data_IF_495599396586
#
_entry.id   IF_495599396586
#
_cell.length_a   1.000
_cell.length_b   1.000
_cell.length_c   1.000
_cell.angle_alpha   90.00
_cell.angle_beta   90.00
_cell.angle_gamma   90.00
#
_symmetry.space_group_name_H-M   'P 1'
#
loop_
_entity.id
_entity.type
_entity.pdbx_description
1 polymer ?
#
# COMPACT_ATOMS: atom_id res chain seq x y z
N UNK A 1 -6.58 21.60 2.81
CA UNK A 1 -7.52 21.98 1.95
C UNK A 1 -6.75 20.97 0.81
N UNK A 2 -7.30 19.94 0.32
CA UNK A 2 -6.46 19.17 -0.58
C UNK A 2 -6.98 19.39 -2.10
N UNK A 3 -5.26 19.86 -2.60
CA UNK A 3 -4.92 19.90 -3.46
C UNK A 3 -5.69 19.62 -4.83
N UNK A 4 -7.04 20.49 -5.38
CA UNK A 4 -7.65 20.02 -6.34
C UNK A 4 -7.32 19.44 -7.36
N UNK A 5 -6.16 19.28 -7.88
CA UNK A 5 -5.44 19.59 -8.87
C UNK A 5 -4.10 18.73 -8.71
N UNK A 6 -3.72 18.08 -10.11
CA UNK A 6 -2.45 17.14 -10.04
C UNK A 6 -1.49 17.54 -11.16
N UNK A 7 -0.30 17.74 -10.98
CA UNK A 7 0.31 17.78 -12.45
C UNK A 7 1.06 15.97 -12.70
N UNK A 8 1.52 15.62 -13.88
CA UNK A 8 1.92 14.47 -14.23
C UNK A 8 3.03 14.78 -14.65
N UNK A 9 3.85 13.50 -13.61
CA UNK A 9 5.53 13.38 -14.71
C UNK A 9 5.36 13.12 -15.85
N UNK A 10 6.18 13.08 -16.55
CA UNK A 10 6.63 12.60 -17.93
C UNK A 10 7.90 11.41 -18.02
N UNK A 11 7.78 10.18 -17.74
CA UNK A 11 8.28 9.49 -17.09
C UNK A 11 9.34 9.20 -18.74
N UNK A 12 8.66 9.56 -20.13
CA UNK A 12 9.69 9.73 -21.18
C UNK A 12 10.81 10.45 -21.24
N UNK A 13 11.05 11.46 -20.20
CA UNK A 13 12.29 12.39 -19.91
C UNK A 13 13.59 11.77 -19.49
N UNK A 14 13.42 10.44 -19.17
CA UNK A 14 14.69 9.27 -18.82
C UNK A 14 14.59 7.89 -19.28
N UNK A 15 15.33 7.19 -19.88
CA UNK A 15 15.38 6.17 -20.36
C UNK A 15 15.69 5.10 -19.44
N UNK A 16 15.92 5.11 -18.37
CA UNK A 16 15.48 4.10 -17.40
C UNK A 16 14.57 4.29 -16.22
N UNK A 17 13.63 5.38 -16.38
CA UNK A 17 12.22 5.73 -15.77
C UNK A 17 11.06 5.30 -16.09
N UNK A 18 10.33 4.25 -15.29
CA UNK A 18 8.96 3.56 -16.48
C UNK A 18 7.86 3.67 -15.29
N UNK A 19 8.61 3.23 -14.14
CA UNK A 19 7.21 2.79 -12.90
C UNK A 19 7.50 4.07 -11.76
N UNK A 20 6.26 3.86 -10.71
CA UNK A 20 6.51 4.51 -9.85
C UNK A 20 7.67 4.32 -8.57
N UNK A 21 7.93 2.70 -8.86
CA UNK A 21 9.02 2.48 -8.38
C UNK A 21 10.82 2.96 -8.47
N UNK A 22 10.21 2.92 -9.87
CA UNK A 22 12.08 3.34 -10.26
C UNK A 22 12.13 5.53 -9.86
N UNK A 23 10.97 5.92 -9.50
CA UNK A 23 10.88 6.89 -8.77
C UNK A 23 11.26 6.89 -7.16
N UNK A 24 10.65 5.84 -6.74
CA UNK A 24 10.90 5.24 -5.19
C UNK A 24 12.09 5.12 -4.25
N UNK A 25 12.80 4.32 -5.79
CA UNK A 25 13.67 3.49 -5.66
C UNK A 25 15.66 4.57 -5.93
N UNK A 26 15.08 5.60 -6.45
CA UNK A 26 16.11 6.75 -7.16
C UNK A 26 16.86 7.03 -5.53
N UNK A 27 17.79 7.51 -5.96
CA UNK A 27 18.82 8.14 -4.70
C UNK A 27 18.19 8.93 -4.25
N UNK A 28 17.24 9.99 -5.07
CA UNK A 28 16.39 11.25 -5.01
C UNK A 28 15.85 11.20 -5.04
N UNK A 29 14.24 10.83 -5.04
CA UNK A 29 13.04 10.82 -4.97
C UNK A 29 12.26 11.36 -5.40
N UNK A 30 12.20 12.62 -4.62
CA UNK A 30 11.73 13.81 -4.66
C UNK A 30 12.39 14.68 -5.62
N UNK A 31 13.81 14.58 -5.93
CA UNK A 31 14.75 15.74 -6.78
C UNK A 31 14.31 15.28 -8.27
N UNK A 32 14.03 13.51 -8.53
CA UNK A 32 13.39 13.30 -9.89
C UNK A 32 12.13 13.34 -10.23
N UNK A 33 11.18 13.32 -9.36
CA UNK A 33 10.10 13.43 -9.04
C UNK A 33 9.50 15.14 -10.01
N UNK A 34 10.47 15.85 -9.34
CA UNK A 34 10.44 17.18 -9.55
C UNK A 34 11.19 17.87 -11.07
N UNK A 35 12.25 16.82 -11.01
CA UNK A 35 12.50 16.62 -12.68
C UNK A 35 12.15 16.72 -14.03
N UNK A 36 10.86 15.29 -13.60
CA UNK A 36 9.99 14.61 -14.22
C UNK A 36 8.96 15.36 -15.05
N UNK A 37 8.49 16.92 -13.75
CA UNK A 37 7.70 17.57 -14.26
C UNK A 37 8.08 17.85 -15.66
N UNK A 38 7.47 18.15 -16.26
CA UNK A 38 7.21 18.77 -17.56
C UNK A 38 7.40 20.43 -17.64
N UNK A 39 8.12 21.49 -18.23
CA UNK A 39 8.00 22.99 -17.49
C UNK A 39 6.76 23.75 -18.06
N UNK A 40 5.66 22.94 -18.74
CA UNK A 40 4.95 23.07 -19.27
C UNK A 40 3.41 22.90 -18.76
N UNK A 41 3.71 21.30 -17.65
CA UNK A 41 2.64 20.80 -17.34
C UNK A 41 1.08 21.36 -17.17
N UNK A 42 0.69 21.15 -17.47
CA UNK A 42 -0.95 21.06 -17.50
C UNK A 42 -1.38 20.50 -15.93
N UNK A 43 -1.81 21.15 -15.09
CA UNK A 43 -2.63 20.80 -14.41
C UNK A 43 -4.17 20.23 -14.41
N UNK A 44 -4.48 19.16 -14.04
CA UNK A 44 -5.22 18.21 -14.02
C UNK A 44 -6.49 18.15 -13.11
N UNK A 45 -7.80 18.13 -12.95
CA UNK A 45 -8.47 18.18 -11.89
C UNK A 45 -7.97 16.34 -11.24
N UNK A 46 -8.08 16.69 -9.74
CA UNK A 46 -8.68 15.50 -9.22
C UNK A 46 -9.41 14.60 -9.82
N UNK A 47 -10.31 15.16 -9.73
CA UNK A 47 -11.87 14.46 -10.31
C UNK A 47 -11.62 13.74 -11.79
N UNK A 48 -11.22 14.47 -12.47
CA UNK A 48 -11.23 13.92 -14.20
C UNK A 48 -9.71 13.33 -13.98
N UNK A 49 -9.10 12.05 -12.83
CA UNK A 49 -8.49 11.37 -12.88
C UNK A 49 -8.77 10.15 -12.50
N UNK A 50 -8.63 8.66 -12.51
CA UNK A 50 -8.46 7.52 -11.76
C UNK A 50 -7.52 7.48 -10.97
N UNK A 51 -7.48 7.53 -9.52
CA UNK A 51 -6.09 7.08 -8.60
C UNK A 51 -6.06 5.47 -8.72
N UNK A 52 -5.15 4.79 -9.02
CA UNK A 52 -4.47 3.66 -8.88
C UNK A 52 -3.59 3.48 -7.68
N UNK A 53 -3.75 2.20 -7.13
CA UNK A 53 -2.81 1.86 -5.87
C UNK A 53 -1.60 2.29 -6.47
N UNK A 54 -0.91 2.63 -4.80
CA UNK A 54 0.38 3.13 -4.88
C UNK A 54 1.57 2.52 -5.35
N UNK A 55 1.50 1.50 -5.85
CA UNK A 55 2.40 0.37 -6.50
C UNK A 55 2.27 -0.23 -7.75
N UNK A 56 3.66 -0.80 -8.39
CA UNK A 56 3.13 -0.86 -9.22
C UNK A 56 3.87 -2.63 -9.32
N UNK A 57 4.54 -3.29 -9.48
CA UNK A 57 5.25 -4.73 -9.11
C UNK A 57 5.02 -5.44 -8.17
N UNK A 58 5.16 -4.90 -7.25
CA UNK A 58 5.63 -5.15 -5.85
C UNK A 58 4.69 -6.31 -5.42
N UNK A 59 5.23 -7.10 -4.40
CA UNK A 59 4.91 -8.02 -3.64
C UNK A 59 4.39 -7.14 -2.06
N UNK A 60 3.15 -7.25 -1.88
CA UNK A 60 2.83 -6.62 -0.40
C UNK A 60 3.07 -8.03 0.90
N UNK A 61 3.79 -7.31 1.50
CA UNK A 61 3.97 -8.05 2.58
C UNK A 61 2.87 -7.02 3.76
N UNK A 62 2.57 -7.76 5.41
CA UNK A 62 1.95 -7.77 6.33
C UNK A 62 2.71 -7.74 7.55
N UNK A 63 2.74 -6.87 8.76
CA UNK A 63 3.12 -7.55 9.82
C UNK A 63 1.76 -6.92 10.78
N UNK A 64 1.73 -8.84 11.33
CA UNK A 64 0.98 -8.77 12.07
C UNK A 64 0.88 -8.40 14.32
N UNK A 65 -0.20 -8.17 14.60
CA UNK A 65 0.06 -8.38 15.71
C UNK A 65 1.03 -6.73 16.37
N UNK A 66 1.13 -5.75 16.00
CA UNK A 66 2.39 -4.79 15.93
C UNK A 66 1.10 -3.78 16.82
N UNK A 67 -0.24 -4.24 17.20
CA UNK A 67 -0.68 -3.03 18.72
C UNK A 67 -1.22 -3.93 19.72
N UNK A 68 -1.19 -3.86 20.60
CA UNK A 68 -1.77 -3.61 22.30
C UNK A 68 -3.20 -4.48 21.92
N UNK A 69 -4.02 -3.28 21.40
CA UNK A 69 -5.36 -3.89 21.15
C UNK A 69 -5.66 -4.95 19.80
N UNK A 70 -4.90 -5.31 18.86
CA UNK A 70 -4.99 -6.29 17.99
C UNK A 70 -4.65 -7.53 18.57
N UNK A 71 -3.73 -7.95 19.65
CA UNK A 71 -3.49 -8.62 20.64
C UNK A 71 -4.55 -9.33 21.06
N UNK A 72 -4.82 -8.37 22.01
CA UNK A 72 -6.04 -8.71 22.86
C UNK A 72 -7.17 -9.31 22.21
N UNK A 73 -7.78 -8.29 21.25
CA UNK A 73 -8.58 -9.11 20.10
C UNK A 73 -8.90 -10.40 19.87
N UNK A 74 -6.85 -11.11 18.95
CA UNK A 74 -7.23 -11.94 18.43
C UNK A 74 -6.85 -13.13 19.47
N UNK A 75 -6.75 -12.54 20.83
CA UNK A 75 -6.89 -13.72 22.12
C UNK A 75 -7.78 -14.32 22.25
N UNK A 76 -8.96 -13.20 22.14
CA UNK A 76 -10.25 -13.14 22.70
C UNK A 76 -11.12 -14.01 21.39
N UNK A 77 -10.82 -14.36 19.77
CA UNK A 77 -11.27 -14.80 19.22
C UNK A 77 -10.61 -15.86 18.58
N UNK A 78 -9.76 -16.36 19.28
CA UNK A 78 -8.63 -17.94 19.69
C UNK A 78 -9.00 -18.51 20.45
N UNK A 79 -9.86 -19.21 20.90
CA UNK A 79 -9.87 -20.02 21.86
C UNK A 79 -8.48 -20.99 22.44
N UNK A 80 -8.04 -21.10 21.29
CA UNK A 80 -6.76 -22.24 21.00
C UNK A 80 -5.78 -21.73 20.64
N UNK A 81 -5.54 -20.68 20.50
CA UNK A 81 -4.25 -20.42 19.50
C UNK A 81 -3.89 -18.72 20.73
N UNK A 82 -4.76 -18.17 21.51
CA UNK A 82 -4.22 -16.98 22.38
C UNK A 82 -3.25 -17.18 22.45
N UNK A 83 -2.12 -18.03 22.86
CA UNK A 83 -0.88 -18.35 23.52
C UNK A 83 -0.18 -18.01 22.63
N UNK A 84 -0.18 -17.74 21.35
CA UNK A 84 0.82 -17.89 20.20
C UNK A 84 0.78 -15.92 19.73
N UNK A 85 -0.20 -15.63 19.63
CA UNK A 85 -0.49 -14.02 19.59
C UNK A 85 0.52 -13.12 20.72
N UNK A 86 0.38 -13.86 21.92
CA UNK A 86 0.89 -13.16 23.27
C UNK A 86 2.82 -13.54 22.80
N UNK A 87 3.04 -14.51 22.71
CA UNK A 87 4.41 -14.75 22.11
C UNK A 87 4.55 -13.99 20.65
N UNK A 88 4.04 -14.08 19.71
CA UNK A 88 4.79 -13.18 18.77
C UNK A 88 4.33 -12.02 18.90
N UNK A 89 3.72 -11.13 20.32
CA UNK A 89 3.90 -9.75 20.86
C UNK A 89 5.10 -9.46 21.16
N UNK A 90 4.79 -10.47 22.09
CA UNK A 90 6.47 -10.65 22.96
C UNK A 90 7.68 -10.44 22.51
N UNK A 91 8.15 -11.27 21.31
CA UNK A 91 9.38 -11.64 20.61
C UNK A 91 10.04 -10.39 20.21
N UNK A 92 11.95 -10.81 20.12
CA UNK A 92 12.18 -9.86 19.24
C UNK A 92 12.00 -10.07 17.70
N UNK A 93 11.20 -11.28 17.28
CA UNK A 93 11.02 -11.52 16.12
C UNK A 93 9.96 -10.97 15.39
N UNK A 94 9.54 -10.38 14.50
CA UNK A 94 8.00 -10.05 14.35
C UNK A 94 7.22 -10.66 13.51
N UNK A 95 6.34 -11.19 13.55
CA UNK A 95 5.07 -11.75 12.42
C UNK A 95 5.31 -11.07 11.16
N UNK A 96 5.69 -11.69 10.38
CA UNK A 96 5.83 -10.94 8.76
C UNK A 96 5.24 -11.72 7.90
N UNK A 97 4.37 -11.65 7.02
CA UNK A 97 3.25 -12.93 6.31
C UNK A 97 2.81 -12.59 4.47
N UNK A 98 2.99 -13.13 3.78
CA UNK A 98 2.53 -12.36 2.37
C UNK A 98 1.45 -12.19 2.42
N UNK A 99 1.02 -10.92 1.91
CA UNK A 99 -0.72 -10.45 1.78
C UNK A 99 -0.68 -10.66 0.36
N UNK A 100 -0.62 -10.31 -0.54
CA UNK A 100 -0.73 -9.92 -1.84
C UNK A 100 0.26 -10.08 -2.86
N UNK A 101 -0.29 -10.46 -4.10
CA UNK A 101 0.09 -9.78 -5.08
C UNK A 101 0.06 -8.74 -6.13
N UNK A 102 0.40 -7.44 -6.84
CA UNK A 102 -0.23 -6.32 -7.03
C UNK A 102 -1.23 -6.84 -7.59
N UNK A 103 -1.55 -7.70 -8.51
CA UNK A 103 -2.31 -7.75 -9.04
C UNK A 103 -4.10 -8.03 -8.42
N UNK A 104 -3.85 -8.32 -7.25
CA UNK A 104 -5.22 -8.91 -6.19
C UNK A 104 -5.01 -7.52 -4.92
N UNK A 105 -4.20 -6.20 -5.30
CA UNK A 105 -4.74 -4.83 -4.17
C UNK A 105 -5.65 -3.72 -5.02
N UNK A 106 -6.63 -3.55 -4.06
CA UNK A 106 -7.76 -2.66 -4.86
C UNK A 106 -6.86 -1.39 -4.31
N UNK A 107 -6.92 -0.25 -5.30
CA UNK A 107 -7.21 1.48 -5.59
C UNK A 107 -7.82 1.86 -4.04
N UNK A 108 -7.82 3.38 -4.14
CA UNK A 108 -8.81 4.34 -2.82
C UNK A 108 -9.76 3.89 -4.03
N UNK A 109 -11.28 3.62 -3.09
CA UNK A 109 -12.35 3.84 -3.58
C UNK A 109 -12.91 2.52 -4.29
N UNK A 110 -12.10 1.50 -4.62
CA UNK A 110 -11.87 0.30 -5.44
C UNK A 110 -12.84 -0.44 -4.65
N UNK A 111 -13.65 -1.27 -4.89
CA UNK A 111 -14.18 -2.49 -4.33
C UNK A 111 -13.17 -3.60 -3.56
N UNK A 112 -13.07 -3.73 -2.16
CA UNK A 112 -12.85 -5.48 -1.36
C UNK A 112 -13.71 -6.43 -2.36
N UNK A 113 -13.06 -7.41 -1.93
CA UNK A 113 -13.90 -8.56 -2.34
C UNK A 113 -13.50 -9.62 -1.19
N UNK A 114 -15.06 -10.01 -0.97
CA UNK A 114 -14.75 -10.98 0.46
C UNK A 114 -15.71 -12.52 0.10
N UNK A 115 -14.57 -13.28 0.01
CA UNK A 115 -14.52 -15.00 -0.07
C UNK A 115 -16.08 -15.46 -0.15
N UNK A 116 -16.26 -16.00 -1.26
CA UNK A 116 -18.09 -16.57 -1.29
C UNK A 116 -18.19 -17.84 0.06
N UNK A 117 -17.25 -18.68 0.73
CA UNK A 117 -17.21 -19.61 1.20
C UNK A 117 -16.48 -18.96 3.01
N UNK A 118 -16.70 -17.41 3.15
CA UNK A 118 -16.48 -16.52 4.45
C UNK A 118 -17.76 -16.74 4.86
N UNK A 119 -17.75 -16.65 6.42
CA UNK A 119 -19.13 -16.25 7.13
C UNK A 119 -18.86 -15.13 8.17
N UNK A 120 -17.12 -15.02 8.33
CA UNK A 120 -17.07 -13.50 9.17
C UNK A 120 -15.98 -13.17 8.19
N UNK A 121 -15.68 -11.98 8.19
CA UNK A 121 -14.77 -11.25 7.50
C UNK A 121 -14.11 -9.96 8.28
N UNK A 122 -13.02 -9.00 8.62
CA UNK A 122 -12.55 -7.93 9.74
C UNK A 122 -11.67 -7.47 8.85
N UNK A 123 -11.97 -5.94 9.01
CA UNK A 123 -11.06 -4.83 7.95
C UNK A 123 -9.68 -5.28 8.18
#
# INVERSE_FOLDING_TARGET
MLESEVLLLDLTQIDQCHSLMDILNSSDPFGLARFLLRPNAVAVPLSAITVLAPIDDQEVWAAGVTYKRSQIARMEESESAASHYDKVYTADRPELFFKATPHRVSGPGQPLRVRSDSRWSVP
#
